data_IF_171055501862
#
_entry.id   IF_171055501862
#
_cell.length_a   1.000
_cell.length_b   1.000
_cell.length_c   1.000
_cell.angle_alpha   90.00
_cell.angle_beta   90.00
_cell.angle_gamma   90.00
#
_symmetry.space_group_name_H-M   'P 1'
#
loop_
_entity.id
_entity.type
_entity.pdbx_description
1 polymer ?
#
# COMPACT_ATOMS: atom_id res chain seq x y z
N UNK A 1 -6.34 -4.10 32.49
CA UNK A 1 -5.69 -5.27 31.76
C UNK A 1 -7.11 -5.74 30.76
N UNK A 2 -7.38 -4.94 29.56
CA UNK A 2 -8.40 -5.70 28.89
C UNK A 2 -7.69 -6.03 27.43
N UNK A 3 -7.32 -7.48 27.47
CA UNK A 3 -6.73 -7.97 26.04
C UNK A 3 -7.91 -8.15 24.86
N UNK A 4 -7.20 -7.30 24.19
CA UNK A 4 -8.08 -7.14 22.43
C UNK A 4 -8.21 -8.25 21.29
N UNK A 5 -8.93 -8.50 21.52
CA UNK A 5 -8.95 -9.89 20.07
C UNK A 5 -8.19 -9.36 18.75
N UNK A 6 -7.10 -10.55 18.61
CA UNK A 6 -6.05 -10.46 17.29
C UNK A 6 -7.25 -10.47 16.11
N UNK A 7 -7.16 -9.77 15.09
CA UNK A 7 -8.09 -9.98 14.05
C UNK A 7 -6.73 -10.80 12.95
N UNK A 8 -7.13 -12.14 12.99
CA UNK A 8 -6.69 -12.76 12.01
C UNK A 8 -7.66 -12.83 11.24
N UNK A 9 -7.14 -12.19 9.43
CA UNK A 9 -8.09 -12.63 8.23
C UNK A 9 -7.68 -13.90 7.52
N UNK A 10 -8.84 -14.70 8.33
CA UNK A 10 -8.20 -15.93 7.77
C UNK A 10 -9.23 -15.79 6.21
N UNK A 11 -8.27 -15.93 5.47
CA UNK A 11 -9.75 -16.46 3.87
C UNK A 11 -10.30 -17.28 4.02
N UNK A 12 -11.66 -17.26 4.10
CA UNK A 12 -12.53 -18.05 3.99
C UNK A 12 -13.04 -19.00 3.10
N UNK A 13 -12.39 -20.46 3.15
CA UNK A 13 -12.36 -21.26 1.50
C UNK A 13 -13.30 -21.21 1.04
N UNK A 14 -13.14 -21.23 -0.76
CA UNK A 14 -13.05 -20.84 -1.53
C UNK A 14 -14.78 -21.52 -1.80
N UNK A 15 -16.06 -20.94 -1.90
CA UNK A 15 -17.38 -21.49 -2.35
C UNK A 15 -17.63 -22.73 -3.33
N UNK A 16 -17.82 -24.28 -3.00
CA UNK A 16 -17.94 -25.38 -3.90
C UNK A 16 -19.30 -24.63 -4.64
N UNK A 17 -18.88 -24.46 -6.29
CA UNK A 17 -20.45 -24.58 -6.91
C UNK A 17 -20.27 -24.06 -8.63
N UNK A 18 -19.46 -24.78 -9.73
CA UNK A 18 -19.58 -24.24 -11.10
C UNK A 18 -18.93 -25.40 -11.67
N UNK A 19 -19.31 -25.73 -12.53
CA UNK A 19 -18.84 -27.71 -13.39
C UNK A 19 -17.59 -27.42 -13.91
N UNK A 20 -17.09 -28.50 -13.37
CA UNK A 20 -15.42 -28.78 -14.05
C UNK A 20 -15.12 -28.87 -15.69
N UNK A 21 -16.24 -28.57 -16.39
CA UNK A 21 -15.82 -28.67 -18.11
C UNK A 21 -15.38 -27.04 -18.46
N UNK A 22 -14.87 -26.49 -18.21
CA UNK A 22 -14.43 -24.96 -18.73
C UNK A 22 -12.89 -25.17 -18.86
N UNK A 23 -11.96 -26.19 -17.34
CA UNK A 23 -10.62 -25.90 -17.70
C UNK A 23 -10.39 -26.47 -18.48
N UNK A 24 -10.56 -27.95 -19.07
CA UNK A 24 -9.66 -28.91 -19.89
C UNK A 24 -9.50 -28.43 -21.38
N UNK A 25 -10.62 -27.22 -21.62
CA UNK A 25 -10.23 -26.94 -23.00
C UNK A 25 -9.02 -25.60 -23.20
N UNK A 26 -8.38 -24.98 -22.61
CA UNK A 26 -7.13 -24.53 -22.24
C UNK A 26 -6.00 -25.16 -22.63
N UNK A 27 -5.72 -26.37 -22.60
CA UNK A 27 -4.58 -26.88 -22.44
C UNK A 27 -4.03 -27.41 -24.12
N UNK A 28 -5.16 -28.11 -24.86
CA UNK A 28 -4.99 -28.35 -25.85
C UNK A 28 -4.70 -28.10 -27.18
N UNK A 29 -3.44 -26.67 -27.13
CA UNK A 29 -3.05 -25.89 -28.16
C UNK A 29 -1.48 -25.43 -27.34
N UNK A 30 -0.50 -26.86 -27.77
CA UNK A 30 0.77 -26.63 -28.60
C UNK A 30 1.33 -27.77 -27.73
N UNK A 31 1.10 -29.20 -28.98
CA UNK A 31 2.17 -29.80 -28.84
C UNK A 31 2.57 -30.36 -30.33
N UNK A 32 3.60 -30.21 -31.22
CA UNK A 32 4.26 -30.15 -32.43
C UNK A 32 5.50 -29.65 -32.87
N UNK A 33 6.45 -30.27 -32.92
CA UNK A 33 7.72 -30.84 -33.21
C UNK A 33 9.03 -30.74 -32.35
N UNK A 34 10.08 -31.56 -32.16
CA UNK A 34 11.28 -31.51 -32.28
C UNK A 34 11.48 -32.08 -31.22
N UNK A 35 11.85 -33.40 -30.67
CA UNK A 35 12.89 -34.26 -30.44
C UNK A 35 14.18 -33.89 -30.48
N UNK A 36 14.96 -33.09 -29.46
CA UNK A 36 16.24 -33.04 -29.96
C UNK A 36 17.26 -34.00 -28.14
N UNK A 37 17.42 -35.18 -28.48
CA UNK A 37 18.08 -35.80 -26.93
C UNK A 37 19.35 -34.66 -26.63
N UNK A 38 19.24 -33.98 -25.73
CA UNK A 38 20.44 -34.05 -25.13
C UNK A 38 20.09 -34.54 -23.23
N UNK A 39 21.17 -34.69 -22.92
CA UNK A 39 21.30 -35.23 -21.53
C UNK A 39 21.60 -34.21 -20.88
N UNK A 40 20.69 -34.12 -19.96
CA UNK A 40 20.65 -32.61 -18.82
C UNK A 40 21.01 -33.52 -17.90
N UNK A 41 21.89 -32.91 -17.25
CA UNK A 41 22.67 -33.01 -16.15
C UNK A 41 21.60 -32.88 -15.05
N UNK A 42 21.60 -33.38 -13.57
CA UNK A 42 20.40 -33.66 -13.20
C UNK A 42 20.48 -32.61 -11.82
N UNK A 43 20.92 -31.74 -12.53
CA UNK A 43 21.01 -30.41 -11.56
C UNK A 43 20.54 -28.77 -12.09
N UNK A 44 19.88 -28.88 -13.04
CA UNK A 44 18.98 -27.59 -13.70
C UNK A 44 17.49 -27.68 -13.86
N UNK A 45 17.51 -27.54 -12.65
CA UNK A 45 15.80 -27.37 -12.32
C UNK A 45 15.62 -25.63 -12.15
N UNK A 46 14.93 -25.85 -13.71
CA UNK A 46 14.64 -24.46 -14.15
C UNK A 46 13.76 -23.56 -13.61
N UNK A 47 13.76 -22.71 -12.65
CA UNK A 47 13.57 -22.01 -11.95
C UNK A 47 12.40 -21.16 -12.93
N UNK A 48 11.25 -21.18 -13.10
CA UNK A 48 10.49 -21.03 -13.84
C UNK A 48 10.22 -19.41 -13.65
N UNK A 49 10.40 -18.80 -15.22
CA UNK A 49 10.42 -16.84 -14.77
C UNK A 49 9.21 -16.83 -14.63
N UNK A 50 8.89 -15.67 -13.58
CA UNK A 50 7.38 -15.51 -12.85
C UNK A 50 6.78 -14.56 -13.87
N UNK A 51 5.62 -14.41 -14.04
CA UNK A 51 4.74 -13.00 -15.18
C UNK A 51 5.49 -11.76 -13.99
N UNK A 52 5.06 -11.00 -15.28
CA UNK A 52 6.13 -8.81 -14.65
C UNK A 52 4.54 -9.32 -13.87
N UNK A 53 4.89 -8.40 -12.82
CA UNK A 53 3.97 -7.73 -12.20
C UNK A 53 3.56 -6.33 -12.88
N UNK A 54 2.26 -6.25 -12.30
CA UNK A 54 1.72 -4.45 -12.53
C UNK A 54 3.26 -3.27 -12.25
N UNK A 55 3.49 -2.73 -13.59
CA UNK A 55 4.24 -1.41 -13.17
C UNK A 55 3.14 -0.40 -11.89
N UNK A 56 2.56 0.10 -12.58
CA UNK A 56 1.52 1.16 -12.01
C UNK A 56 1.49 0.43 -10.11
N UNK A 57 1.17 -0.73 -9.74
CA UNK A 57 0.98 -1.64 -8.57
C UNK A 57 2.70 -1.03 -7.74
N UNK A 58 3.53 -1.44 -8.52
CA UNK A 58 5.23 -0.92 -8.07
C UNK A 58 5.43 0.19 -7.77
N UNK A 59 4.83 1.25 -9.10
CA UNK A 59 5.63 2.74 -9.07
C UNK A 59 4.42 3.67 -8.39
N UNK A 60 3.67 2.92 -8.00
CA UNK A 60 2.69 3.98 -7.12
C UNK A 60 2.99 4.63 -5.84
N UNK A 61 3.33 5.52 -5.84
CA UNK A 61 3.79 6.30 -4.09
C UNK A 61 2.42 6.06 -3.31
N UNK A 62 3.13 5.96 -2.21
CA UNK A 62 2.61 5.47 -0.75
C UNK A 62 2.97 6.44 -0.19
N UNK A 63 2.90 6.41 1.40
CA UNK A 63 3.72 7.25 2.24
C UNK A 63 4.82 7.54 2.06
N UNK A 64 5.07 8.39 2.32
CA UNK A 64 6.78 8.65 2.66
C UNK A 64 7.50 9.08 3.69
N UNK A 65 8.42 7.94 3.56
CA UNK A 65 8.68 7.47 4.72
C UNK A 65 10.15 7.37 4.94
N UNK A 66 10.74 7.53 6.01
CA UNK A 66 12.11 8.04 5.93
C UNK A 66 12.93 5.83 6.04
N UNK A 67 13.69 6.05 5.66
CA UNK A 67 14.33 4.91 5.02
C UNK A 67 13.68 3.82 4.20
N UNK A 68 12.37 4.38 3.53
CA UNK A 68 11.91 3.76 2.22
C UNK A 68 12.93 2.64 1.19
N UNK A 69 12.45 1.85 1.08
CA UNK A 69 13.75 0.32 0.28
C UNK A 69 13.29 0.81 -1.21
N UNK A 70 12.55 1.54 -1.73
CA UNK A 70 12.30 1.13 -3.39
C UNK A 70 13.69 1.17 -3.86
N UNK A 71 14.77 1.89 -3.86
CA UNK A 71 16.13 2.06 -4.41
C UNK A 71 17.05 0.33 -4.01
N UNK A 72 15.71 -0.21 -3.09
CA UNK A 72 17.10 -1.73 -3.29
C UNK A 72 15.76 -2.61 -3.02
N UNK A 73 15.12 -2.82 -4.39
CA UNK A 73 13.74 -3.42 -4.92
C UNK A 73 14.73 -4.26 -5.59
N UNK A 74 15.83 -3.83 -6.51
CA UNK A 74 16.34 -5.20 -7.17
C UNK A 74 17.44 -5.91 -6.28
N UNK A 75 17.80 -4.92 -5.66
CA UNK A 75 18.62 -5.69 -4.50
C UNK A 75 18.44 -6.95 -3.66
N UNK A 76 16.79 -6.59 -3.08
CA UNK A 76 15.95 -7.52 -2.60
C UNK A 76 16.02 -8.71 -3.10
N UNK A 77 15.29 -8.57 -4.44
CA UNK A 77 14.52 -9.05 -5.72
C UNK A 77 16.00 -10.41 -5.87
N UNK A 78 17.16 -10.08 -5.88
CA UNK A 78 18.23 -11.10 -5.77
C UNK A 78 18.45 -11.93 -4.79
N UNK A 79 18.40 -11.38 -3.69
CA UNK A 79 18.25 -12.08 -2.71
C UNK A 79 17.00 -13.05 -2.37
N UNK A 80 16.15 -12.74 -2.80
CA UNK A 80 14.83 -13.73 -2.72
C UNK A 80 14.97 -14.58 -4.04
N UNK A 81 15.80 -14.40 -5.07
CA UNK A 81 15.97 -15.60 -6.22
C UNK A 81 16.96 -16.49 -5.99
N UNK A 82 17.70 -16.14 -5.18
CA UNK A 82 19.11 -16.96 -4.12
C UNK A 82 18.22 -17.88 -3.15
N UNK A 83 17.38 -17.32 -2.63
CA UNK A 83 16.39 -18.33 -1.70
C UNK A 83 15.26 -19.14 -2.40
N UNK A 84 14.99 -19.06 -3.31
CA UNK A 84 14.04 -19.78 -4.11
C UNK A 84 14.77 -20.92 -4.97
N UNK A 85 16.13 -20.38 -5.64
CA UNK A 85 16.96 -21.59 -6.04
C UNK A 85 17.29 -22.46 -5.08
N UNK A 86 18.03 -21.85 -4.12
CA UNK A 86 18.48 -22.91 -2.98
C UNK A 86 17.11 -23.86 -2.75
N UNK A 87 16.13 -23.60 -2.02
CA UNK A 87 15.02 -24.40 -1.79
C UNK A 87 14.46 -24.78 -2.66
N UNK A 88 14.39 -24.83 -4.34
CA UNK A 88 13.69 -25.20 -4.96
C UNK A 88 12.35 -24.89 -5.26
N UNK A 89 11.75 -23.82 -5.13
CA UNK A 89 10.90 -23.11 -5.14
C UNK A 89 10.57 -22.34 -6.20
N UNK A 90 9.23 -22.16 -6.47
CA UNK A 90 8.79 -20.68 -7.70
C UNK A 90 8.43 -19.42 -6.88
N UNK A 91 7.59 -20.18 -5.59
CA UNK A 91 7.21 -19.01 -4.70
C UNK A 91 7.54 -19.63 -3.48
N UNK A 92 7.59 -18.15 -2.44
CA UNK A 92 8.14 -18.35 -0.90
C UNK A 92 6.95 -17.98 0.30
N UNK A 93 7.04 -18.37 1.13
CA UNK A 93 6.77 -17.91 2.38
C UNK A 93 7.55 -16.74 2.71
N UNK A 94 6.97 -15.56 2.53
CA UNK A 94 8.10 -14.77 3.10
C UNK A 94 7.16 -13.85 4.15
N UNK A 95 8.09 -13.22 5.32
CA UNK A 95 7.74 -12.24 6.35
C UNK A 95 8.10 -10.54 6.06
N UNK A 96 7.87 -9.61 6.29
CA UNK A 96 8.29 -8.73 6.12
C UNK A 96 8.26 -8.12 7.66
N UNK A 97 9.14 -7.93 8.79
CA UNK A 97 8.96 -7.73 9.30
C UNK A 97 8.10 -6.47 10.50
N UNK A 98 9.40 -5.43 9.57
CA UNK A 98 8.80 -4.08 9.81
C UNK A 98 8.45 -3.23 8.35
N UNK A 99 7.08 -3.53 8.15
CA UNK A 99 6.91 -3.32 6.61
C UNK A 99 6.34 -1.84 6.11
N UNK A 100 6.69 -1.18 7.39
CA UNK A 100 6.52 0.47 6.97
C UNK A 100 5.45 1.44 6.06
N UNK A 101 5.90 1.18 5.08
CA UNK A 101 5.63 1.91 4.10
C UNK A 101 4.57 0.46 2.63
N UNK A 102 4.74 -0.70 3.23
CA UNK A 102 4.47 -1.58 2.29
C UNK A 102 5.26 -1.64 1.16
N UNK A 103 6.57 -0.81 0.94
CA UNK A 103 6.79 -0.91 -0.03
C UNK A 103 7.37 -2.42 -1.05
N UNK A 104 8.10 -3.11 0.60
CA UNK A 104 9.05 -4.59 0.47
C UNK A 104 8.22 -5.11 -0.04
N UNK A 105 6.91 -5.57 0.84
CA UNK A 105 5.71 -6.51 1.16
C UNK A 105 5.13 -6.61 -0.38
N UNK A 106 5.23 -5.03 -1.02
CA UNK A 106 4.53 -5.25 -2.17
C UNK A 106 5.24 -5.87 -3.60
N UNK A 107 6.35 -5.80 -3.12
CA UNK A 107 7.51 -5.98 -4.36
C UNK A 107 7.38 -7.76 -4.21
N UNK A 108 7.66 -7.92 -2.98
CA UNK A 108 7.42 -9.60 -2.85
C UNK A 108 6.00 -10.20 -2.96
N UNK A 109 5.41 -9.54 -3.16
CA UNK A 109 3.74 -10.41 -3.21
C UNK A 109 4.61 -11.16 -4.38
N UNK A 110 4.71 -11.03 -5.44
CA UNK A 110 4.98 -11.65 -6.85
C UNK A 110 5.78 -12.97 -6.16
N UNK A 111 6.62 -13.13 -5.67
CA UNK A 111 7.79 -13.83 -5.37
C UNK A 111 6.81 -14.98 -3.82
N UNK A 112 5.75 -14.42 -2.98
CA UNK A 112 5.53 -14.56 -2.34
C UNK A 112 4.15 -15.68 -2.59
N UNK A 113 3.90 -17.24 -2.07
CA UNK A 113 3.06 -17.75 -2.16
C UNK A 113 2.40 -17.47 -0.66
N UNK A 114 2.65 -17.17 0.23
CA UNK A 114 2.24 -16.45 1.46
C UNK A 114 3.46 -15.71 1.90
N UNK A 115 2.69 -14.37 2.15
CA UNK A 115 3.31 -13.42 2.95
C UNK A 115 2.86 -12.77 3.72
N UNK A 116 3.34 -12.43 4.95
CA UNK A 116 3.50 -12.07 6.05
C UNK A 116 3.56 -10.33 6.28
N UNK A 117 3.36 -10.07 7.15
CA UNK A 117 3.66 -8.27 7.00
C UNK A 117 3.47 -8.29 8.41
N UNK A 118 4.34 -7.40 9.51
CA UNK A 118 3.99 -7.00 10.52
C UNK A 118 4.80 -5.31 10.64
N UNK A 119 3.70 -4.26 11.52
CA UNK A 119 4.57 -2.96 11.92
C UNK A 119 4.25 -2.77 12.70
N UNK A 120 4.50 -1.90 13.95
CA UNK A 120 3.62 -1.22 15.07
C UNK A 120 2.76 -0.23 14.81
N UNK A 121 2.94 0.20 13.59
CA UNK A 121 2.26 1.77 12.87
C UNK A 121 0.70 1.11 12.64
N UNK A 122 -0.54 2.17 12.86
CA UNK A 122 -1.61 1.64 12.05
C UNK A 122 -1.88 1.59 10.87
N UNK A 123 -1.12 2.89 10.04
CA UNK A 123 -1.36 3.50 8.90
C UNK A 123 -0.56 2.12 8.40
N UNK A 124 0.61 1.23 8.70
CA UNK A 124 1.27 0.60 7.75
C UNK A 124 0.09 -1.05 7.88
N UNK A 125 -0.94 -1.51 8.54
CA UNK A 125 -1.49 -1.86 8.68
C UNK A 125 -2.67 -1.71 7.62
N UNK A 126 -3.20 -0.62 7.74
CA UNK A 126 -4.06 -0.26 6.62
C UNK A 126 -3.83 -0.34 5.24
N UNK A 127 -2.35 0.08 4.90
CA UNK A 127 -1.58 -0.09 3.56
C UNK A 127 -1.73 -1.23 2.95
N UNK A 128 -0.96 -2.09 4.29
CA UNK A 128 -1.16 -3.59 3.84
C UNK A 128 -2.40 -4.54 3.20
N UNK A 129 -3.54 -4.06 4.12
CA UNK A 129 -4.57 -4.36 3.86
C UNK A 129 -4.96 -3.96 2.91
N UNK A 130 -4.56 -2.73 2.12
CA UNK A 130 -5.38 -2.46 1.04
C UNK A 130 -4.48 -2.79 0.07
N UNK A 131 -3.25 -2.93 -0.11
CA UNK A 131 -2.03 -3.33 -1.72
C UNK A 131 -2.36 -4.66 -1.81
N UNK A 132 -1.96 -5.42 -0.57
CA UNK A 132 -1.88 -7.06 -0.58
C UNK A 132 -3.02 -7.84 -0.19
N UNK A 133 -4.38 -6.81 -0.59
CA UNK A 133 -5.29 -7.58 -1.21
C UNK A 133 -5.52 -8.55 -2.41
N UNK A 134 -6.15 -9.89 -2.64
CA UNK A 134 -5.75 -10.21 -3.77
C UNK A 134 -6.88 -9.83 -4.98
N UNK A 135 -6.83 -9.64 -6.03
CA UNK A 135 -7.20 -8.84 -6.88
C UNK A 135 -8.54 -9.97 -7.46
N UNK A 136 -8.06 -11.06 -7.17
CA UNK A 136 -9.41 -11.97 -7.29
C UNK A 136 -10.40 -11.87 -5.94
N UNK A 137 -10.64 -11.38 -5.42
CA UNK A 137 -11.26 -11.37 -3.76
C UNK A 137 -11.79 -10.39 -3.50
N UNK A 138 -11.55 -9.27 -4.38
CA UNK A 138 -11.77 -7.98 -4.80
C UNK A 138 -14.18 -7.99 -5.50
N UNK A 139 -14.49 -7.03 -4.57
CA UNK A 139 -15.94 -7.04 -5.48
C UNK A 139 -15.52 -5.15 -5.59
N UNK A 140 -15.17 -5.35 -7.12
CA UNK A 140 -15.17 -4.21 -7.63
C UNK A 140 -16.69 -3.58 -8.19
N UNK A 141 -17.30 -4.11 -8.06
CA UNK A 141 -18.92 -3.43 -8.17
C UNK A 141 -19.16 -2.65 -6.66
N UNK A 142 -19.20 -3.17 -5.95
CA UNK A 142 -18.87 -2.74 -4.96
C UNK A 142 -17.70 -1.62 -4.35
N UNK A 143 -16.81 -1.50 -4.80
CA UNK A 143 -15.69 -0.50 -4.55
C UNK A 143 -15.98 0.74 -5.40
N UNK A 144 -16.72 0.47 -6.69
CA UNK A 144 -17.31 1.40 -7.44
C UNK A 144 -18.04 2.51 -7.61
N UNK A 145 -19.09 1.73 -6.54
CA UNK A 145 -20.10 2.40 -5.55
C UNK A 145 -20.21 2.95 -4.41
N UNK A 146 -19.40 2.83 -3.76
CA UNK A 146 -18.68 3.54 -2.75
C UNK A 146 -17.97 4.31 -3.01
N UNK A 147 -16.60 4.37 -4.18
CA UNK A 147 -15.79 5.30 -4.61
C UNK A 147 -16.95 6.38 -5.39
N UNK A 148 -17.78 6.32 -6.07
CA UNK A 148 -18.95 7.41 -6.73
C UNK A 148 -19.86 8.34 -5.50
N UNK A 149 -20.01 7.26 -4.34
CA UNK A 149 -20.51 7.71 -3.31
C UNK A 149 -19.88 9.25 -2.64
N UNK A 150 -18.35 8.56 -2.45
CA UNK A 150 -17.86 8.96 -1.88
C UNK A 150 -17.21 10.72 -2.26
N UNK A 151 -16.94 10.15 -3.86
CA UNK A 151 -16.82 11.19 -4.78
C UNK A 151 -18.05 12.50 -4.67
N UNK A 152 -19.23 11.86 -5.01
CA UNK A 152 -20.22 12.77 -4.66
C UNK A 152 -20.26 13.72 -3.42
N UNK A 153 -19.81 13.39 -2.53
CA UNK A 153 -19.33 14.29 -0.93
C UNK A 153 -18.30 14.85 -0.85
N UNK A 154 -17.58 14.53 -1.69
CA UNK A 154 -15.84 15.53 -1.60
C UNK A 154 -15.67 16.37 -2.54
N UNK A 155 -17.11 17.00 -3.06
CA UNK A 155 -17.15 18.14 -3.79
C UNK A 155 -16.48 19.84 -2.70
N UNK A 156 -15.90 20.57 -3.75
CA UNK A 156 -15.34 21.61 -3.17
C UNK A 156 -16.67 22.44 -2.01
N UNK A 157 -17.65 22.45 -2.28
CA UNK A 157 -19.35 22.67 -1.42
C UNK A 157 -19.40 22.01 -0.51
N UNK A 158 -19.04 21.06 -0.49
CA UNK A 158 -19.24 19.77 0.72
C UNK A 158 -17.78 19.84 1.94
N UNK A 159 -16.74 20.57 1.60
CA UNK A 159 -15.74 20.24 2.06
C UNK A 159 -16.06 21.37 3.60
N UNK A 160 -16.06 20.50 4.21
CA UNK A 160 -16.11 21.01 6.05
C UNK A 160 -14.85 21.38 6.69
N UNK A 161 -14.62 22.52 7.32
CA UNK A 161 -13.76 22.52 8.53
C UNK A 161 -13.79 21.44 9.53
N UNK A 162 -12.74 20.85 9.86
CA UNK A 162 -12.52 19.84 10.98
C UNK A 162 -11.19 19.90 11.56
N UNK A 163 -10.63 19.07 12.52
CA UNK A 163 -9.50 18.90 13.45
C UNK A 163 -8.16 19.23 12.32
N UNK A 164 -7.97 18.61 11.17
CA UNK A 164 -6.94 18.80 10.40
C UNK A 164 -6.89 20.06 10.05
N UNK A 165 -8.46 21.00 9.48
CA UNK A 165 -8.16 22.25 8.67
C UNK A 165 -7.65 23.10 10.24
N UNK A 166 -8.08 23.04 11.64
CA UNK A 166 -8.18 23.68 12.83
C UNK A 166 -6.86 23.85 13.14
N UNK A 167 -6.06 22.38 13.49
CA UNK A 167 -4.49 22.09 13.69
C UNK A 167 -3.42 22.45 13.16
N UNK A 168 -3.71 21.87 11.62
CA UNK A 168 -2.47 21.33 10.66
C UNK A 168 -2.17 22.55 9.40
N UNK A 169 -3.30 23.21 9.23
CA UNK A 169 -3.64 24.41 8.24
C UNK A 169 -3.38 25.44 8.56
N UNK A 170 -2.86 26.61 8.29
CA UNK A 170 -3.05 28.38 8.18
C UNK A 170 -4.26 28.82 8.12
N UNK A 171 -4.83 29.45 8.45
CA UNK A 171 -6.18 30.66 8.63
C UNK A 171 -5.82 31.10 7.16
N UNK A 172 -5.25 31.80 6.89
CA UNK A 172 -4.55 32.84 5.96
C UNK A 172 -3.45 32.15 5.12
N UNK A 173 -3.55 31.32 3.73
CA UNK A 173 -2.26 31.18 3.31
C UNK A 173 -1.29 32.24 2.74
N UNK A 174 -2.11 33.69 2.53
CA UNK A 174 -0.96 34.95 2.58
C UNK A 174 -0.65 35.53 3.40
N UNK A 175 -1.26 35.30 4.56
CA UNK A 175 -0.62 35.86 5.73
C UNK A 175 -0.53 35.03 6.94
N UNK A 176 0.20 34.19 6.93
CA UNK A 176 0.55 33.13 7.96
C UNK A 176 1.21 33.55 9.29
N UNK A 177 0.56 33.68 10.46
CA UNK A 177 1.09 34.01 11.81
C UNK A 177 2.10 33.25 12.05
N UNK A 178 2.70 34.03 13.30
CA UNK A 178 3.65 33.00 13.87
C UNK A 178 2.76 31.99 15.16
N UNK A 179 3.41 31.04 15.07
CA UNK A 179 2.60 29.61 15.70
C UNK A 179 1.70 29.12 15.43
N UNK A 180 1.31 29.37 13.76
CA UNK A 180 0.43 28.47 13.14
C UNK A 180 0.90 27.41 12.36
N UNK A 181 0.37 26.38 12.24
CA UNK A 181 1.12 25.23 11.30
C UNK A 181 0.81 25.05 10.36
N UNK A 182 1.56 24.54 9.57
CA UNK A 182 1.11 24.83 7.37
C UNK A 182 1.98 23.35 6.98
N UNK A 183 0.94 22.58 7.37
CA UNK A 183 1.21 21.20 6.35
C UNK A 183 0.42 20.35 5.74
N UNK A 184 -0.78 21.66 6.14
CA UNK A 184 -1.81 21.23 4.38
C UNK A 184 -2.39 22.92 3.88
N UNK A 185 -2.09 22.77 3.19
CA UNK A 185 -3.14 24.11 2.17
C UNK A 185 -4.64 23.99 3.18
N UNK A 186 -4.92 24.57 3.19
CA UNK A 186 -6.82 24.90 4.15
C UNK A 186 -7.85 24.19 3.40
N UNK A 187 -7.65 24.61 1.49
CA UNK A 187 -8.65 23.25 0.94
C UNK A 187 -8.11 21.79 1.32
N UNK A 188 -6.99 21.35 1.29
CA UNK A 188 -6.09 19.87 1.47
C UNK A 188 -6.45 19.47 2.79
N UNK A 189 -6.53 20.35 3.96
CA UNK A 189 -6.71 20.16 5.01
C UNK A 189 -8.46 19.88 5.35
N UNK A 190 -9.31 20.59 4.46
CA UNK A 190 -10.67 20.32 4.66
C UNK A 190 -11.18 19.25 3.96
N UNK A 191 -10.42 18.68 3.13
CA UNK A 191 -10.80 17.76 2.12
C UNK A 191 -10.11 16.96 3.10
N UNK A 192 -9.24 16.37 3.91
CA UNK A 192 -9.07 15.16 4.56
C UNK A 192 -10.02 15.39 5.60
N UNK A 193 -10.74 15.88 6.50
CA UNK A 193 -11.66 16.08 7.40
C UNK A 193 -12.66 15.38 6.89
N UNK A 194 -13.11 16.11 5.76
CA UNK A 194 -14.65 16.01 5.19
C UNK A 194 -14.52 14.13 4.77
N UNK A 195 -13.58 13.81 3.79
CA UNK A 195 -13.07 12.26 3.80
C UNK A 195 -13.02 11.45 4.85
N UNK A 196 -12.30 11.77 5.85
CA UNK A 196 -12.40 10.86 7.10
C UNK A 196 -14.20 10.99 7.76
N UNK A 197 -14.49 11.91 7.99
CA UNK A 197 -16.06 11.41 8.34
C UNK A 197 -16.58 10.71 7.63
N UNK A 198 -16.95 10.98 5.93
CA UNK A 198 -17.31 10.31 5.11
C UNK A 198 -16.93 8.55 5.30
N UNK A 199 -15.44 8.68 5.40
CA UNK A 199 -14.64 6.91 5.32
C UNK A 199 -15.68 6.11 6.89
N UNK A 200 -16.20 6.81 7.53
CA UNK A 200 -16.92 6.39 8.67
C UNK A 200 -18.08 5.60 8.62
N UNK A 201 -18.83 5.74 7.10
CA UNK A 201 -20.29 5.42 6.59
C UNK A 201 -19.85 4.16 6.04
N UNK A 202 -18.67 3.87 5.35
CA UNK A 202 -18.06 2.89 4.32
C UNK A 202 -18.05 1.69 5.29
N UNK A 203 -18.38 0.69 4.97
CA UNK A 203 -18.60 -0.67 5.36
C UNK A 203 -17.08 -0.79 6.44
N UNK A 204 -16.41 -1.16 7.45
CA UNK A 204 -15.53 -1.58 7.55
C UNK A 204 -14.58 -2.30 7.28
N UNK A 205 -15.28 -3.27 6.42
CA UNK A 205 -13.99 -4.56 5.86
C UNK A 205 -13.91 -4.13 4.49
N UNK A 206 -14.28 -3.29 3.78
CA UNK A 206 -13.54 -2.50 2.73
C UNK A 206 -13.32 -0.68 2.88
N UNK A 207 -13.19 -0.89 3.89
CA UNK A 207 -12.65 0.91 4.30
C UNK A 207 -11.52 1.40 4.10
N UNK A 208 -10.30 0.07 4.14
CA UNK A 208 -9.17 0.17 3.93
C UNK A 208 -8.59 0.53 2.46
N UNK A 209 -9.56 0.33 1.57
CA UNK A 209 -9.37 0.75 -0.18
C UNK A 209 -9.43 1.40 0.00
N UNK A 210 -10.36 2.74 0.45
CA UNK A 210 -9.93 4.15 0.38
C UNK A 210 -9.25 5.16 1.49
N UNK A 211 -9.19 4.70 2.22
CA UNK A 211 -8.53 5.06 3.61
C UNK A 211 -6.99 4.95 3.35
N UNK A 212 -6.43 3.75 2.53
CA UNK A 212 -4.78 3.76 2.45
C UNK A 212 -4.78 4.81 0.92
N UNK A 213 -5.51 4.86 -0.09
CA UNK A 213 -5.24 5.91 -0.81
C UNK A 213 -4.84 7.71 -0.52
N UNK A 214 -6.39 8.02 0.58
CA UNK A 214 -6.31 9.18 1.18
C UNK A 214 -4.99 9.20 1.82
N UNK A 215 -4.38 8.26 3.02
CA UNK A 215 -3.06 8.19 4.10
C UNK A 215 -1.84 8.43 2.39
N UNK A 216 -1.98 8.37 1.48
CA UNK A 216 -0.84 8.51 0.29
C UNK A 216 -1.17 9.69 -0.29
N UNK A 217 -2.12 10.40 -0.23
CA UNK A 217 -2.66 11.53 -1.09
C UNK A 217 -2.00 12.68 -0.06
N UNK A 218 -2.37 12.51 1.36
CA UNK A 218 -2.15 13.28 2.13
C UNK A 218 -0.53 13.04 2.28
N UNK A 219 0.23 12.36 2.59
CA UNK A 219 1.47 12.15 2.73
C UNK A 219 2.28 12.55 1.33
N UNK A 220 1.85 13.11 0.34
CA UNK A 220 2.22 13.48 -0.88
C UNK A 220 2.13 14.83 -1.11
N UNK A 221 1.01 15.41 -0.48
CA UNK A 221 0.89 16.66 -0.45
C UNK A 221 1.00 17.53 0.89
N UNK A 222 1.62 16.66 1.97
CA UNK A 222 1.88 17.50 3.16
C UNK A 222 3.31 18.23 2.82
N UNK A 223 3.13 19.37 3.53
CA UNK A 223 4.40 20.23 3.40
C UNK A 223 5.56 20.42 4.54
N UNK A 224 5.81 19.50 3.97
CA UNK A 224 6.91 18.86 4.77
C UNK A 224 8.68 18.57 4.11
N UNK A 225 9.34 18.76 4.62
CA UNK A 225 11.09 18.15 3.50
C UNK A 225 10.81 16.62 3.95
N UNK A 226 10.33 15.73 4.35
CA UNK A 226 10.59 14.40 4.04
C UNK A 226 11.10 13.48 4.79
N UNK A 227 12.10 14.18 5.09
CA UNK A 227 13.10 13.90 6.56
C UNK A 227 12.69 14.21 8.15
N UNK A 228 12.22 15.17 7.88
CA UNK A 228 11.88 15.97 9.68
C UNK A 228 10.15 15.68 9.72
N UNK A 229 9.69 15.75 10.86
CA UNK A 229 8.10 15.53 11.17
C UNK A 229 7.88 17.11 11.38
N UNK A 230 8.63 18.10 10.55
CA UNK A 230 8.58 19.61 11.05
C UNK A 230 7.66 20.27 9.40
N UNK A 231 6.74 21.11 9.49
CA UNK A 231 6.28 22.00 8.31
C UNK A 231 7.48 22.94 8.10
N UNK A 232 7.69 23.78 6.80
CA UNK A 232 8.48 24.70 6.20
C UNK A 232 8.07 25.52 6.72
N UNK A 233 9.57 26.18 7.72
CA UNK A 233 9.41 27.43 7.99
C UNK A 233 10.41 28.55 7.02
N UNK A 234 10.06 29.69 7.28
CA UNK A 234 10.99 30.81 7.09
C UNK A 234 12.13 30.91 7.69
N UNK A 235 13.19 31.27 7.69
CA UNK A 235 14.21 31.05 8.11
C UNK A 235 14.64 32.81 9.27
N UNK A 236 13.97 33.29 8.75
CA UNK A 236 14.13 34.69 9.31
C UNK A 236 13.03 35.29 10.29
N UNK A 237 12.10 35.10 9.47
CA UNK A 237 10.66 35.09 10.59
C UNK A 237 9.98 33.89 11.77
N UNK A 238 10.67 33.04 11.25
CA UNK A 238 10.28 31.61 11.95
C UNK A 238 8.54 31.49 11.64
N UNK A 239 8.13 32.49 10.82
CA UNK A 239 6.60 31.91 10.13
C UNK A 239 6.63 30.44 9.91
N UNK A 240 5.30 30.05 9.61
CA UNK A 240 5.52 28.47 8.07
C UNK A 240 5.62 29.32 6.93
N UNK A 241 5.90 28.55 6.18
CA UNK A 241 5.61 29.09 4.75
C UNK A 241 5.46 27.60 3.80
N UNK A 242 4.62 27.91 2.55
CA UNK A 242 4.51 26.46 1.88
C UNK A 242 5.98 26.48 1.23
N UNK A 243 6.21 24.63 0.87
CA UNK A 243 7.59 24.59 0.22
C UNK A 243 8.90 25.23 1.01
N UNK A 244 10.10 24.71 0.54
CA UNK A 244 11.63 25.12 1.22
C UNK A 244 12.15 26.11 0.76
N UNK A 245 13.41 26.85 0.90
CA UNK A 245 13.74 27.91 0.73
C UNK A 245 14.06 27.84 -1.02
N UNK A 246 14.31 26.69 -1.53
CA UNK A 246 14.79 26.27 -3.04
C UNK A 246 12.78 25.91 -3.73
N UNK A 247 12.20 26.10 -3.08
CA UNK A 247 10.27 25.95 -3.53
C UNK A 247 10.39 24.75 -4.61
N UNK A 248 11.38 23.66 -4.78
CA UNK A 248 11.35 22.39 -5.71
C UNK A 248 9.98 21.62 -5.36
N UNK A 249 9.20 21.77 -3.99
CA UNK A 249 8.05 21.21 -3.59
C UNK A 249 6.96 21.66 -3.85
N UNK A 250 7.01 22.41 -4.27
CA UNK A 250 5.67 23.68 -4.24
C UNK A 250 4.49 23.29 -5.40
N UNK A 251 5.08 22.66 -6.22
CA UNK A 251 3.53 22.37 -6.63
C UNK A 251 2.92 21.36 -6.17
N UNK A 252 3.88 20.28 -5.57
CA UNK A 252 3.21 18.99 -5.06
C UNK A 252 2.64 19.10 -4.26
N UNK A 253 3.29 20.48 -2.67
CA UNK A 253 2.49 20.56 -1.87
C UNK A 253 1.31 21.23 -2.23
N UNK A 254 1.24 22.43 -3.40
CA UNK A 254 -0.20 23.04 -3.62
C UNK A 254 -0.96 22.09 -4.16
N UNK A 255 -0.74 20.88 -4.84
CA UNK A 255 -1.65 20.35 -5.42
C UNK A 255 -2.67 19.82 -4.58
N UNK A 256 -4.18 19.86 -5.56
CA UNK A 256 -4.95 19.07 -4.41
C UNK A 256 -4.95 17.43 -4.34
N UNK A 257 -5.28 17.34 -2.80
CA UNK A 257 -5.54 16.10 -2.57
C UNK A 257 -6.75 15.64 -3.43
N UNK A 258 -7.28 14.17 -3.75
CA UNK A 258 -7.77 14.05 -4.65
C UNK A 258 -8.18 12.25 -4.40
N UNK A 259 -9.37 11.43 -3.85
CA UNK A 259 -9.23 10.31 -3.90
C UNK A 259 -8.83 9.59 -4.92
N UNK A 260 -8.07 8.74 -4.93
CA UNK A 260 -7.62 7.75 -5.63
C UNK A 260 -8.09 6.65 -5.55
N UNK A 261 -8.36 5.27 -6.86
CA UNK A 261 -8.26 4.07 -6.59
C UNK A 261 -7.30 3.28 -6.19
N UNK A 262 -7.25 2.50 -5.37
CA UNK A 262 -6.13 1.38 -5.17
C UNK A 262 -6.12 0.92 -6.55
N UNK A 263 -4.50 0.62 -6.52
CA UNK A 263 -3.92 -0.69 -7.70
C UNK A 263 -3.64 -1.75 -7.07
N UNK A 264 -3.46 -3.07 -7.79
CA UNK A 264 -3.71 -3.93 -7.15
C UNK A 264 -2.93 -4.88 -7.95
N UNK A 265 -2.43 -5.94 -7.07
CA UNK A 265 -1.20 -7.04 -7.94
C UNK A 265 -1.56 -7.83 -8.80
N UNK A 266 -1.24 -8.56 -9.90
CA UNK A 266 -1.66 -9.57 -10.57
C UNK A 266 -1.43 -10.81 -9.70
N UNK A 267 -0.70 -11.10 -8.74
CA UNK A 267 -0.53 -11.92 -8.17
C UNK A 267 -1.14 -11.89 -6.72
N UNK A 268 -1.92 -13.52 -6.44
CA UNK A 268 -2.56 -14.04 -5.64
C UNK A 268 -1.56 -14.18 -4.44
N UNK A 269 -1.82 -14.13 -3.16
CA UNK A 269 -0.60 -14.55 -2.18
C UNK A 269 -1.71 -15.03 -1.04
N UNK A 270 -1.88 -15.94 0.31
CA UNK A 270 -2.13 -15.87 1.13
C UNK A 270 -1.44 -15.18 1.74
N UNK A 271 -2.28 -13.66 2.14
CA UNK A 271 -1.81 -13.30 3.12
C UNK A 271 -2.31 -12.46 4.93
N UNK A 272 -1.46 -12.38 5.39
CA UNK A 272 -1.21 -12.18 7.19
C UNK A 272 -1.10 -10.35 7.33
N UNK A 273 -1.51 -10.35 7.89
CA UNK A 273 -1.18 -8.85 8.62
C UNK A 273 -0.96 -8.43 10.09
N UNK A 274 -0.30 -8.26 10.37
CA UNK A 274 0.11 -8.23 11.73
C UNK A 274 0.39 -6.75 12.67
N UNK A 275 -0.04 -6.47 13.28
CA UNK A 275 0.15 -5.02 14.26
C UNK A 275 0.57 -5.17 15.49
N UNK A 276 2.25 -5.04 15.79
CA UNK A 276 2.33 -4.97 17.39
C UNK A 276 4.32 -5.57 17.39
N UNK A 277 4.59 -5.40 18.58
CA UNK A 277 5.69 -5.50 18.50
C UNK A 277 6.42 -6.95 17.89
N UNK A 278 7.69 -6.98 16.98
CA UNK A 278 8.02 -7.63 16.96
C UNK A 278 8.92 -9.06 17.18
N UNK A 279 9.14 -8.39 18.44
CA UNK A 279 9.90 -9.72 18.95
C UNK A 279 8.45 -10.85 19.56
N UNK A 280 7.23 -10.54 19.69
CA UNK A 280 5.93 -11.11 19.97
C UNK A 280 5.59 -11.56 18.93
N UNK A 281 5.30 -10.79 17.77
CA UNK A 281 4.58 -11.29 16.33
C UNK A 281 5.67 -12.49 15.77
N UNK A 282 7.08 -12.42 15.98
CA UNK A 282 7.59 -13.26 15.31
C UNK A 282 7.77 -14.73 16.09
N UNK A 283 7.61 -14.89 17.58
CA UNK A 283 6.98 -15.74 18.11
C UNK A 283 5.49 -16.91 17.53
N UNK A 284 5.40 -15.80 17.11
CA UNK A 284 3.52 -16.08 16.94
C UNK A 284 3.68 -17.06 15.32
N UNK A 285 4.12 -16.68 14.16
CA UNK A 285 4.53 -16.72 12.94
C UNK A 285 5.18 -18.01 13.00
N UNK A 286 4.44 -18.80 12.47
CA UNK A 286 5.08 -20.17 11.89
C UNK A 286 6.41 -20.07 10.48
N UNK A 287 6.78 -20.82 10.27
CA UNK A 287 8.04 -21.23 9.88
C UNK A 287 7.94 -20.56 8.16
N UNK A 288 8.97 -19.53 8.05
CA UNK A 288 9.05 -18.74 6.58
C UNK A 288 10.39 -19.32 6.08
N UNK A 289 10.41 -19.35 4.25
CA UNK A 289 11.50 -19.58 3.96
C UNK A 289 12.62 -18.53 4.10
#
# INVERSE_FOLDING_TARGET
>A
RRTSPHLILRARRPWRGLGSKKVEKMIQYRTGEHMAQTQLGLWDTEVIELATENEDFLTQQLITYIGNKRSLLEFIGNGVDIVRKRLNKNRITSFDVFSGSGVVSRYLKKYSERIITNDLEEYSSIINRCYLSNRSNVDFSLLEHWMKWLQAGLTEENLIEGFIRELYSPKDMENIQLGERCFYTPRNAMYIDTARGLLEQVPEEIRHFFMAPLLSEASVHANTSGVFKGFYKNTETGKGQFGGNNKDALVRILGNIELKKPVFSRFDSEVEIHKGDSNIIAGLVDEVD
#
